data_IF_033671615782
#
_entry.id   IF_033671615782
#
_cell.length_a   1.000
_cell.length_b   1.000
_cell.length_c   1.000
_cell.angle_alpha   90.00
_cell.angle_beta   90.00
_cell.angle_gamma   90.00
#
_symmetry.space_group_name_H-M   'P 1'
#
loop_
_entity.id
_entity.type
_entity.pdbx_description
1 polymer ?
#
# COMPACT_ATOMS: atom_id res chain seq x y z
N UNK A 1 12.93 -30.79 -21.08
CA UNK A 1 14.01 -30.33 -22.22
C UNK A 1 13.62 -29.83 -23.13
N UNK A 2 13.35 -28.59 -23.56
CA UNK A 2 13.35 -27.48 -24.49
C UNK A 2 14.19 -28.22 -26.05
N UNK A 3 13.85 -28.77 -26.92
CA UNK A 3 14.50 -29.00 -27.94
C UNK A 3 14.22 -27.86 -28.74
N UNK A 4 15.39 -26.68 -27.87
CA UNK A 4 15.84 -25.59 -29.71
C UNK A 4 15.44 -24.80 -30.12
N UNK A 5 14.14 -24.37 -29.80
CA UNK A 5 13.46 -22.91 -30.16
C UNK A 5 12.41 -22.71 -29.08
N UNK A 6 12.22 -21.14 -28.55
CA UNK A 6 11.81 -21.01 -27.68
C UNK A 6 10.08 -20.76 -27.62
N UNK A 7 9.99 -21.27 -28.84
CA UNK A 7 8.13 -21.29 -29.37
C UNK A 7 8.00 -22.59 -29.16
N UNK A 8 8.53 -23.52 -28.54
CA UNK A 8 8.51 -25.15 -28.00
C UNK A 8 8.31 -24.91 -26.05
N UNK A 9 8.49 -24.12 -25.36
CA UNK A 9 8.60 -23.49 -24.53
C UNK A 9 7.30 -23.10 -23.75
N UNK A 10 6.38 -22.59 -24.97
CA UNK A 10 5.81 -22.40 -24.49
C UNK A 10 4.13 -22.87 -25.23
N UNK A 11 4.44 -23.80 -25.65
CA UNK A 11 3.35 -24.75 -26.59
C UNK A 11 2.32 -25.36 -25.27
N UNK A 12 1.28 -25.13 -25.50
CA UNK A 12 -0.16 -26.23 -24.30
C UNK A 12 0.58 -27.61 -24.87
N UNK A 13 0.66 -28.51 -23.58
CA UNK A 13 0.36 -29.82 -24.45
C UNK A 13 -1.00 -30.49 -25.42
N UNK A 14 -0.55 -30.69 -26.04
CA UNK A 14 -1.27 -31.68 -26.87
C UNK A 14 -2.40 -32.41 -26.34
N UNK A 15 -4.01 -31.90 -26.24
CA UNK A 15 -4.46 -32.58 -25.98
C UNK A 15 -4.98 -34.29 -26.37
N UNK A 16 -4.35 -34.46 -27.40
CA UNK A 16 -4.84 -36.03 -27.65
C UNK A 16 -3.05 -36.97 -27.38
N UNK A 17 -2.04 -35.92 -26.59
CA UNK A 17 -0.66 -36.89 -26.07
C UNK A 17 -1.38 -37.91 -24.74
N UNK A 18 -1.15 -39.16 -25.29
CA UNK A 18 -1.66 -40.12 -24.66
C UNK A 18 -1.13 -39.97 -22.59
N UNK A 19 -0.65 -38.75 -22.56
CA UNK A 19 -0.19 -39.00 -21.24
C UNK A 19 -0.87 -37.84 -20.00
N UNK A 20 -2.07 -37.00 -20.92
CA UNK A 20 -3.01 -36.15 -20.46
C UNK A 20 -1.96 -35.13 -20.33
N UNK A 21 -2.90 -33.94 -20.11
CA UNK A 21 -2.16 -32.57 -20.04
C UNK A 21 -1.69 -32.71 -18.60
N UNK A 22 -0.37 -32.74 -18.13
CA UNK A 22 0.33 -33.20 -17.34
C UNK A 22 0.25 -31.27 -16.71
N UNK A 23 0.23 -31.09 -15.79
CA UNK A 23 0.33 -29.72 -14.87
C UNK A 23 1.68 -29.20 -15.41
N UNK A 24 1.51 -28.11 -15.74
CA UNK A 24 3.23 -27.19 -16.06
C UNK A 24 3.03 -26.79 -14.86
N UNK A 25 2.49 -26.70 -13.81
CA UNK A 25 3.23 -26.62 -12.52
C UNK A 25 2.94 -27.46 -11.61
N UNK A 26 3.79 -27.91 -10.21
CA UNK A 26 3.62 -29.43 -9.72
C UNK A 26 3.18 -28.45 -8.27
N UNK A 27 3.41 -27.42 -8.19
CA UNK A 27 2.74 -26.85 -6.46
C UNK A 27 3.23 -25.66 -6.36
N UNK A 28 2.27 -24.86 -6.57
CA UNK A 28 1.77 -23.57 -5.72
C UNK A 28 1.91 -23.01 -4.43
N UNK A 29 3.11 -21.74 -3.82
CA UNK A 29 2.56 -21.72 -2.79
C UNK A 29 2.12 -20.21 -2.31
N UNK A 30 0.84 -19.80 -2.13
CA UNK A 30 0.67 -18.32 -2.18
C UNK A 30 1.20 -17.99 -0.71
N UNK A 31 2.12 -16.32 -1.17
CA UNK A 31 2.09 -15.99 0.25
C UNK A 31 1.46 -14.35 0.13
N UNK A 32 0.48 -13.76 1.54
CA UNK A 32 0.26 -12.69 1.12
C UNK A 32 -0.01 -12.35 -0.40
N UNK A 33 -1.00 -13.04 -0.73
CA UNK A 33 -1.48 -12.92 -1.69
C UNK A 33 -3.15 -12.81 -1.87
N UNK A 34 -4.06 -12.35 -3.09
CA UNK A 34 -5.29 -12.49 -3.09
C UNK A 34 -5.90 -13.26 -4.59
N UNK A 35 -7.07 -13.53 -4.60
CA UNK A 35 -7.53 -13.76 -5.82
C UNK A 35 -7.58 -12.72 -6.97
N UNK A 36 -8.04 -11.50 -6.41
CA UNK A 36 -8.24 -10.53 -7.14
C UNK A 36 -8.15 -9.44 -5.73
N UNK A 37 -8.19 -7.84 -6.63
CA UNK A 37 -8.08 -6.81 -5.78
C UNK A 37 -9.47 -6.51 -5.75
N UNK A 38 -10.36 -6.06 -4.66
CA UNK A 38 -11.66 -5.94 -4.60
C UNK A 38 -11.85 -4.47 -4.55
N UNK A 39 -12.83 -4.11 -4.98
CA UNK A 39 -13.17 -2.27 -5.09
C UNK A 39 -13.06 -1.63 -4.01
N UNK A 40 -13.01 -2.19 -2.91
CA UNK A 40 -12.15 -1.25 -1.61
C UNK A 40 -10.93 -0.81 -1.70
N UNK A 41 -10.40 -2.08 -1.97
CA UNK A 41 -8.74 -1.81 -2.24
C UNK A 41 -8.02 -0.87 -3.21
N UNK A 42 -8.99 -1.66 -4.58
CA UNK A 42 -9.17 0.04 -5.52
C UNK A 42 -9.15 0.94 -5.34
N UNK A 43 -9.99 1.68 -4.77
CA UNK A 43 -10.31 2.74 -4.20
C UNK A 43 -9.59 2.94 -2.73
N UNK A 44 -8.83 2.21 -2.22
CA UNK A 44 -7.82 2.64 -1.37
C UNK A 44 -6.62 3.49 -2.27
N UNK A 45 -6.12 2.31 -2.94
CA UNK A 45 -5.32 2.48 -4.01
C UNK A 45 -4.88 3.82 -4.78
N UNK A 46 -6.60 4.18 -5.33
CA UNK A 46 -6.36 5.51 -6.07
C UNK A 46 -6.44 6.69 -5.38
N UNK A 47 -7.26 6.24 -4.10
CA UNK A 47 -6.54 7.77 -3.47
C UNK A 47 -5.32 8.50 -2.66
N UNK A 48 -4.16 6.90 -2.75
CA UNK A 48 -3.34 6.81 -2.64
C UNK A 48 -2.48 7.59 -3.95
N UNK A 49 -2.93 7.05 -5.08
CA UNK A 49 -2.28 7.74 -6.16
C UNK A 49 -2.94 9.45 -6.29
N UNK A 50 -4.07 9.85 -5.82
CA UNK A 50 -4.32 10.91 -5.91
C UNK A 50 -3.31 12.21 -5.22
N UNK A 51 -2.63 11.58 -3.69
CA UNK A 51 -2.23 12.39 -3.13
C UNK A 51 -0.68 12.33 -4.04
N UNK A 52 -0.03 11.17 -4.59
CA UNK A 52 0.86 11.44 -5.31
C UNK A 52 0.68 12.49 -6.68
N UNK A 53 0.01 12.67 -7.02
CA UNK A 53 -0.50 13.21 -8.42
C UNK A 53 -0.96 14.78 -8.53
N UNK A 54 -1.50 15.07 -6.90
CA UNK A 54 -1.62 16.39 -6.48
C UNK A 54 -0.29 17.06 -6.04
N UNK A 55 1.34 16.36 -5.64
CA UNK A 55 2.00 16.61 -5.67
C UNK A 55 2.80 17.64 -6.84
N UNK A 56 3.29 19.56 -6.86
CA UNK A 56 3.66 19.79 -7.53
C UNK A 56 4.97 19.08 -7.98
N UNK A 57 5.86 18.75 -7.25
CA UNK A 57 7.11 18.34 -7.61
C UNK A 57 6.93 16.78 -8.25
N UNK A 58 5.76 16.35 -8.59
CA UNK A 58 5.66 14.63 -9.05
C UNK A 58 5.73 14.91 -10.64
N UNK A 59 5.45 16.27 -11.36
CA UNK A 59 5.71 16.71 -12.61
C UNK A 59 5.12 15.74 -14.03
N UNK A 60 4.06 14.60 -13.30
CA UNK A 60 3.43 14.05 -14.45
C UNK A 60 4.45 13.04 -14.51
N UNK A 61 5.21 12.48 -13.39
CA UNK A 61 6.14 11.35 -13.39
C UNK A 61 7.59 11.62 -13.88
N UNK A 62 7.90 13.31 -14.75
CA UNK A 62 9.18 13.42 -15.67
C UNK A 62 10.25 13.98 -14.01
N UNK A 63 10.12 13.65 -12.94
CA UNK A 63 10.71 14.28 -11.94
C UNK A 63 12.36 13.49 -11.70
N UNK A 64 12.56 12.82 -12.30
CA UNK A 64 14.06 12.27 -12.85
C UNK A 64 14.93 13.09 -12.69
N UNK A 65 16.30 13.45 -12.73
CA UNK A 65 17.42 14.18 -12.13
C UNK A 65 16.56 15.70 -12.27
N UNK A 66 15.93 16.06 -11.87
CA UNK A 66 15.38 17.78 -11.93
C UNK A 66 16.24 18.16 -10.60
N UNK A 67 16.24 17.10 -9.59
CA UNK A 67 16.55 18.00 -7.94
C UNK A 67 15.25 18.36 -7.54
N UNK A 68 14.00 17.61 -8.03
CA UNK A 68 12.39 17.37 -7.47
C UNK A 68 12.41 16.24 -7.13
N UNK A 69 11.89 16.14 -5.61
CA UNK A 69 10.77 14.87 -5.61
C UNK A 69 9.49 14.54 -5.50
N UNK A 70 8.71 14.06 -5.51
CA UNK A 70 7.09 14.25 -5.15
C UNK A 70 7.13 13.78 -3.64
N UNK A 71 7.69 14.06 -2.69
CA UNK A 71 8.48 13.41 -0.82
C UNK A 71 7.05 13.65 -0.37
N UNK A 72 6.16 15.03 -0.29
CA UNK A 72 4.88 15.06 0.14
C UNK A 72 3.45 13.91 -0.46
N UNK A 73 3.75 13.84 -1.91
CA UNK A 73 2.84 13.01 -2.21
C UNK A 73 2.72 12.09 -1.93
N UNK A 74 3.83 11.19 -2.00
CA UNK A 74 4.37 9.94 -1.80
C UNK A 74 4.65 9.53 -0.25
N UNK A 75 4.27 10.30 0.61
CA UNK A 75 4.47 10.57 2.12
C UNK A 75 3.43 10.53 2.38
N UNK A 76 2.03 11.29 1.84
CA UNK A 76 0.89 11.33 2.21
C UNK A 76 0.30 9.90 1.63
N UNK A 77 0.26 9.43 0.91
CA UNK A 77 -0.10 8.17 -0.33
C UNK A 77 0.08 7.21 1.57
N UNK A 78 1.56 7.19 1.70
CA UNK A 78 2.16 5.81 2.47
C UNK A 78 0.69 6.19 3.69
N UNK A 79 0.56 7.42 4.40
CA UNK A 79 0.17 7.85 5.66
C UNK A 79 -1.27 7.21 5.36
N UNK A 80 -1.87 7.21 4.70
CA UNK A 80 -3.51 6.69 4.27
C UNK A 80 -3.29 4.89 3.99
N UNK A 81 -1.90 4.70 3.43
CA UNK A 81 -2.08 3.11 3.47
C UNK A 81 -1.97 2.42 4.92
N UNK A 82 -1.24 3.36 5.98
CA UNK A 82 -1.26 2.91 7.02
C UNK A 82 -2.71 2.94 7.46
N UNK A 83 -3.46 3.86 7.53
CA UNK A 83 -4.80 3.77 8.05
C UNK A 83 -5.12 2.25 7.22
N UNK A 84 -5.49 1.69 6.57
CA UNK A 84 -5.92 0.57 5.92
C UNK A 84 -5.27 -0.92 6.45
N UNK A 85 -4.27 -0.78 6.74
CA UNK A 85 -3.39 -1.68 7.43
C UNK A 85 -3.55 -2.40 8.62
N UNK A 86 -4.91 -1.79 9.72
CA UNK A 86 -4.96 -2.26 10.51
C UNK A 86 -6.11 -2.03 11.04
N UNK A 87 -6.95 -3.00 11.61
CA UNK A 87 -8.22 -2.71 12.32
C UNK A 87 -8.55 -1.38 13.26
N UNK A 88 -9.96 -0.92 13.32
CA UNK A 88 -10.09 -0.02 14.07
C UNK A 88 -9.64 -0.45 15.55
N UNK A 89 -9.77 -1.44 16.30
CA UNK A 89 -9.31 -2.17 17.69
C UNK A 89 -8.16 -2.37 17.76
N UNK A 90 -7.41 -2.63 16.19
CA UNK A 90 -5.69 -2.36 16.57
C UNK A 90 -5.14 -0.74 16.77
N UNK A 91 -5.45 -0.06 16.16
CA UNK A 91 -5.02 1.58 16.61
C UNK A 91 -5.75 1.85 17.86
N UNK A 92 -6.68 1.61 18.05
CA UNK A 92 -7.41 2.03 19.73
C UNK A 92 -6.72 1.36 20.60
N UNK A 93 -6.19 0.23 20.71
CA UNK A 93 -5.03 -0.50 21.54
C UNK A 93 -3.76 -0.05 21.79
N UNK A 94 -3.04 0.62 20.16
CA UNK A 94 -1.84 0.81 19.89
C UNK A 94 -1.77 2.67 20.53
N UNK A 95 -2.42 3.15 20.02
CA UNK A 95 -2.37 4.85 20.63
C UNK A 95 -3.85 5.32 21.31
N UNK A 96 -4.68 4.65 21.20
CA UNK A 96 -6.26 5.37 21.97
C UNK A 96 -6.31 6.96 21.83
N UNK A 97 -6.25 7.85 22.32
CA UNK A 97 -6.56 9.18 22.32
C UNK A 97 -5.41 9.89 23.06
N UNK A 98 -4.23 9.49 23.21
CA UNK A 98 -3.24 9.80 24.23
C UNK A 98 -2.54 11.12 23.15
N UNK A 99 -2.22 11.76 23.78
CA UNK A 99 -1.17 13.73 23.30
C UNK A 99 -0.10 13.00 23.76
N UNK A 100 0.51 13.68 22.59
CA UNK A 100 2.58 13.54 22.86
C UNK A 100 3.16 15.00 23.01
N UNK A 101 3.54 15.32 23.37
CA UNK A 101 4.86 16.45 23.81
C UNK A 101 5.49 16.57 22.34
N UNK A 102 5.35 17.62 21.47
CA UNK A 102 6.28 18.26 20.50
C UNK A 102 7.62 18.27 20.76
N UNK A 103 7.90 18.54 21.85
CA UNK A 103 9.53 19.08 22.34
C UNK A 103 10.42 17.64 22.09
N UNK A 104 9.44 16.86 23.24
CA UNK A 104 10.32 15.41 23.65
C UNK A 104 9.54 14.29 23.73
N UNK A 105 8.61 14.49 22.82
CA UNK A 105 7.91 13.14 22.31
C UNK A 105 7.24 12.33 23.72
N UNK A 106 7.21 12.83 24.56
CA UNK A 106 6.46 11.92 25.71
C UNK A 106 4.76 11.93 26.05
N UNK A 107 4.39 11.29 26.86
CA UNK A 107 2.40 10.82 26.43
C UNK A 107 2.49 11.85 27.74
N UNK A 108 1.36 12.88 27.29
CA UNK A 108 1.26 14.17 27.97
C UNK A 108 -0.07 13.42 28.85
N UNK A 109 -0.08 14.34 29.78
CA UNK A 109 -1.75 13.92 30.78
C UNK A 109 -3.04 13.95 30.25
N UNK A 110 -3.90 12.87 30.33
CA UNK A 110 -5.62 12.78 29.78
C UNK A 110 -6.37 13.56 30.92
N UNK A 111 -5.73 14.64 30.78
CA UNK A 111 -6.71 15.92 31.92
C UNK A 111 -7.28 16.57 30.50
N UNK A 112 -6.73 16.70 29.35
CA UNK A 112 -7.39 17.74 28.33
C UNK A 112 -9.19 17.91 28.64
N UNK A 113 -9.20 18.78 28.91
CA UNK A 113 -10.93 19.17 28.54
C UNK A 113 -10.88 20.58 28.20
N UNK A 114 -11.78 20.75 26.74
CA UNK A 114 -11.71 22.32 26.24
C UNK A 114 -12.11 23.33 27.03
N UNK A 115 -11.66 24.29 26.97
CA UNK A 115 -11.81 25.45 28.33
C UNK A 115 -11.21 24.96 29.71
N UNK A 116 -10.95 24.41 29.92
CA UNK A 116 -10.41 23.80 31.24
C UNK A 116 -8.66 24.97 31.45
N UNK A 117 -8.50 25.83 32.07
CA UNK A 117 -7.47 26.45 32.58
C UNK A 117 -6.53 26.09 33.14
N UNK A 118 -6.70 24.56 34.15
CA UNK A 118 -5.77 23.70 34.99
C UNK A 118 -5.29 22.92 34.09
N UNK A 119 -5.87 22.45 32.91
CA UNK A 119 -5.19 21.17 31.95
C UNK A 119 -3.67 22.10 31.89
N UNK A 120 -2.83 20.47 31.93
CA UNK A 120 -1.78 20.73 31.62
C UNK A 120 -1.59 20.59 29.95
N UNK A 121 -2.34 19.77 29.64
CA UNK A 121 -1.76 19.55 27.96
C UNK A 121 -2.55 20.60 27.71
N UNK A 122 -1.64 20.97 26.32
CA UNK A 122 -1.94 22.09 25.20
C UNK A 122 -3.09 21.57 24.15
N UNK A 123 -3.94 22.59 24.39
CA UNK A 123 -4.90 22.08 22.97
C UNK A 123 -4.55 21.70 21.86
N UNK A 124 -3.50 22.41 21.32
CA UNK A 124 -3.23 21.58 19.72
C UNK A 124 -1.97 20.71 20.09
N UNK A 125 -1.59 20.05 21.00
CA UNK A 125 -0.88 19.05 21.03
C UNK A 125 -0.95 17.72 20.44
N UNK A 126 -0.33 17.11 19.83
CA UNK A 126 -0.75 16.12 18.25
C UNK A 126 -1.16 15.11 18.85
N UNK A 127 -2.04 14.30 18.79
CA UNK A 127 -2.54 12.89 19.05
C UNK A 127 -0.73 11.78 18.76
N UNK A 128 -0.87 10.67 19.44
CA UNK A 128 -0.15 9.62 19.16
C UNK A 128 0.38 9.03 17.79
N UNK A 129 -1.24 8.74 17.25
CA UNK A 129 -1.40 8.31 16.17
C UNK A 129 -1.16 9.52 14.88
N UNK A 130 -1.39 10.73 15.00
CA UNK A 130 -0.47 12.01 14.22
C UNK A 130 1.00 11.95 14.31
N UNK A 131 1.68 11.73 14.68
CA UNK A 131 3.10 11.73 15.07
C UNK A 131 3.63 10.54 14.13
N UNK A 132 3.16 9.25 14.56
CA UNK A 132 3.52 8.03 14.08
C UNK A 132 3.21 8.20 12.58
N UNK A 133 2.15 8.60 12.24
CA UNK A 133 2.03 8.66 10.70
C UNK A 133 2.36 9.47 9.71
N UNK A 134 3.04 10.81 10.44
CA UNK A 134 4.17 11.71 10.23
C UNK A 134 5.37 11.22 9.42
N UNK A 135 5.94 10.40 10.88
CA UNK A 135 7.15 9.63 10.68
C UNK A 135 6.86 8.52 9.49
N UNK A 136 6.05 7.61 9.25
CA UNK A 136 5.64 6.77 8.23
C UNK A 136 5.74 7.02 7.19
N UNK A 137 5.21 8.60 6.99
CA UNK A 137 5.26 9.32 5.76
C UNK A 137 6.48 9.95 5.22
N UNK A 138 7.39 10.42 6.51
CA UNK A 138 8.67 11.09 6.03
C UNK A 138 9.59 10.00 5.83
N UNK A 139 9.75 8.75 6.25
CA UNK A 139 10.16 7.75 6.54
C UNK A 139 10.62 7.21 4.97
N UNK A 140 9.12 7.01 4.85
CA UNK A 140 8.69 6.63 2.62
C UNK A 140 9.57 6.51 1.91
N UNK A 141 9.53 7.78 1.53
CA UNK A 141 10.29 8.25 0.20
C UNK A 141 11.53 7.88 0.36
N UNK A 142 12.28 7.84 1.30
CA UNK A 142 13.75 7.47 0.99
C UNK A 142 13.95 5.68 0.93
N UNK A 143 12.25 5.60 1.20
CA UNK A 143 12.54 3.69 0.49
C UNK A 143 11.74 3.24 -0.82
N UNK A 144 11.01 3.93 -1.41
CA UNK A 144 9.98 4.04 -2.37
C UNK A 144 10.21 5.13 -3.33
N UNK A 145 10.09 4.42 -4.94
CA UNK A 145 9.37 5.75 -5.52
C UNK A 145 8.59 5.80 -6.10
N UNK A 146 7.89 7.08 -6.31
CA UNK A 146 6.31 7.57 -7.02
C UNK A 146 5.96 6.76 -8.17
N UNK A 147 6.57 7.07 -8.61
CA UNK A 147 6.79 5.75 -10.36
C UNK A 147 5.99 4.89 -9.84
N UNK A 148 6.68 4.06 -9.40
CA UNK A 148 6.79 2.96 -8.92
C UNK A 148 5.76 2.18 -7.58
N UNK A 149 5.90 3.21 -7.32
CA UNK A 149 4.45 2.87 -6.09
C UNK A 149 3.18 3.15 -7.13
N UNK A 150 2.91 4.37 -8.34
CA UNK A 150 1.76 4.18 -9.15
C UNK A 150 1.47 2.63 -9.85
N UNK A 151 3.00 2.37 -10.34
CA UNK A 151 2.81 0.96 -11.31
C UNK A 151 2.22 0.34 -10.33
N UNK A 152 3.05 -0.15 -9.27
CA UNK A 152 2.44 -1.29 -8.54
C UNK A 152 1.04 -1.41 -7.93
N UNK A 153 0.16 0.09 -7.48
CA UNK A 153 -1.08 0.22 -6.88
C UNK A 153 -1.65 -0.76 -8.76
N UNK A 154 -1.36 -0.02 -9.52
CA UNK A 154 -2.20 0.05 -10.82
C UNK A 154 -1.92 -1.57 -10.76
N UNK A 155 -1.14 -2.35 -11.34
CA UNK A 155 -0.75 -3.75 -11.03
C UNK A 155 -1.50 -4.58 -10.64
N UNK A 156 -1.74 -4.45 -9.14
CA UNK A 156 -2.51 -4.88 -8.13
C UNK A 156 -4.12 -4.72 -8.36
N UNK A 157 -4.74 -3.33 -8.70
CA UNK A 157 -5.93 -3.48 -9.22
C UNK A 157 -6.38 -4.03 -10.39
N UNK A 158 -5.23 -4.43 -11.13
CA UNK A 158 -5.40 -5.47 -12.19
C UNK A 158 -5.65 -6.67 -12.33
N UNK A 159 -4.94 -7.03 -11.04
CA UNK A 159 -4.92 -8.53 -10.40
C UNK A 159 -6.29 -9.09 -10.32
N UNK A 160 -6.40 -10.18 -10.94
CA UNK A 160 -7.91 -11.19 -11.07
C UNK A 160 -7.30 -12.60 -12.06
N UNK A 161 -7.46 -13.37 -10.88
CA UNK A 161 -6.82 -15.22 -11.36
C UNK A 161 -7.81 -15.81 -12.20
N UNK A 162 -8.96 -15.14 -11.75
CA UNK A 162 -10.29 -15.70 -12.98
C UNK A 162 -10.47 -14.85 -14.41
N UNK A 163 -9.97 -14.31 -14.33
CA UNK A 163 -9.88 -13.45 -15.94
C UNK A 163 -9.62 -14.49 -16.99
N UNK A 164 -10.50 -14.38 -17.90
CA UNK A 164 -10.40 -15.77 -19.01
C UNK A 164 -10.35 -16.63 -18.50
N UNK A 165 -10.68 -16.93 -17.41
CA UNK A 165 -10.37 -19.12 -16.89
C UNK A 165 -11.46 -19.46 -16.32
N UNK A 166 -12.80 -18.50 -16.60
CA UNK A 166 -14.24 -18.70 -16.31
C UNK A 166 -14.50 -18.33 -14.86
N UNK A 167 -13.88 -17.62 -14.09
CA UNK A 167 -14.04 -17.04 -13.07
C UNK A 167 -12.95 -17.52 -12.28
N UNK A 168 -13.21 -17.36 -10.63
CA UNK A 168 -11.92 -17.43 -9.66
C UNK A 168 -12.07 -18.97 -9.41
N UNK A 169 -13.31 -19.69 -9.31
CA UNK A 169 -13.67 -21.05 -8.60
C UNK A 169 -12.85 -21.98 -9.82
N UNK A 170 -12.61 -21.52 -11.04
CA UNK A 170 -12.08 -22.20 -12.35
C UNK A 170 -10.35 -22.13 -12.38
N UNK A 171 -10.03 -21.59 -11.50
CA UNK A 171 -8.73 -20.67 -11.96
C UNK A 171 -8.09 -21.54 -10.64
#
# INVERSE_FOLDING_TARGET
DCKGQPEDCLRRPDPDDELGPQPFVRSAIPMACGTHHHTWQIAVSEAQRQCIYADPDFQDGAYYNTGREPKTGIGLARMQAMVSYRSHAAYEHKFGRRRIDPEDGSDLPDDWQAGNPESETPFNAPFSVETYLKYQGEKFHNRFDANSYITLTQLMDTHDIGRGRGGIKSA
#
